data_IF_090921081820
#
_entry.id   IF_090921081820
#
_cell.length_a   1.000
_cell.length_b   1.000
_cell.length_c   1.000
_cell.angle_alpha   90.00
_cell.angle_beta   90.00
_cell.angle_gamma   90.00
#
_symmetry.space_group_name_H-M   'P 1'
#
loop_
_entity.id
_entity.type
_entity.pdbx_description
1 polymer ?
#
# COMPACT_ATOMS: atom_id res chain seq x y z
N UNK A 1 11.01 -17.57 15.87
CA UNK A 1 10.34 -17.04 15.31
C UNK A 1 9.71 -15.49 15.41
N UNK A 2 9.73 -14.71 14.55
CA UNK A 2 9.62 -13.07 14.47
C UNK A 2 8.23 -13.34 14.82
N UNK A 3 7.69 -12.45 15.87
CA UNK A 3 6.53 -11.98 16.04
C UNK A 3 5.68 -10.39 15.87
N UNK A 4 4.78 -11.39 15.10
CA UNK A 4 4.08 -10.33 14.35
C UNK A 4 3.05 -9.34 14.34
N UNK A 5 2.89 -8.27 14.77
CA UNK A 5 1.30 -7.68 15.32
C UNK A 5 0.91 -6.80 14.13
N UNK A 6 -0.96 -6.85 13.57
CA UNK A 6 -1.48 -6.32 12.57
C UNK A 6 -2.41 -5.35 13.20
N UNK A 7 -1.93 -4.03 13.28
CA UNK A 7 -3.14 -3.09 13.72
C UNK A 7 -3.85 -2.82 12.50
N UNK A 8 -5.34 -3.06 12.52
CA UNK A 8 -6.35 -2.89 11.78
C UNK A 8 -6.62 -3.96 10.75
N UNK A 9 -6.64 -5.04 11.52
CA UNK A 9 -6.37 -6.47 10.92
C UNK A 9 -7.86 -6.91 10.31
N UNK A 10 -9.04 -6.27 10.44
CA UNK A 10 -10.23 -6.55 9.84
C UNK A 10 -10.96 -5.69 8.59
N UNK A 11 -9.69 -4.64 7.83
CA UNK A 11 -9.89 -4.46 6.69
C UNK A 11 -9.37 -5.31 5.50
N UNK A 12 -9.06 -4.63 4.33
CA UNK A 12 -8.83 -5.98 3.34
C UNK A 12 -7.43 -6.35 3.41
N UNK A 13 -6.60 -5.17 3.56
CA UNK A 13 -4.91 -5.46 3.88
C UNK A 13 -4.58 -5.78 5.15
N UNK A 14 -5.62 -5.48 6.42
CA UNK A 14 -5.02 -5.89 6.96
C UNK A 14 -5.54 -7.38 7.48
N UNK A 15 -6.31 -7.70 6.60
CA UNK A 15 -7.03 -8.99 6.29
C UNK A 15 -6.27 -10.07 5.31
N UNK A 16 -5.61 -9.73 4.61
CA UNK A 16 -4.48 -10.83 3.74
C UNK A 16 -3.29 -10.79 4.12
N UNK A 17 -2.90 -9.35 5.17
CA UNK A 17 -0.94 -9.71 5.84
C UNK A 17 -1.96 -10.79 6.77
N UNK A 18 -2.78 -10.90 7.57
CA UNK A 18 -3.41 -12.39 8.41
C UNK A 18 -2.60 -13.72 8.19
N UNK A 19 -3.78 -13.50 6.56
CA UNK A 19 -3.37 -14.25 5.80
C UNK A 19 -1.85 -15.17 5.36
N UNK A 20 -1.18 -14.04 5.10
CA UNK A 20 -0.09 -14.29 4.10
C UNK A 20 0.92 -14.75 5.29
N UNK A 21 0.79 -13.82 6.32
CA UNK A 21 1.51 -14.42 7.92
C UNK A 21 1.18 -15.92 8.69
N UNK A 22 -0.19 -15.91 8.54
CA UNK A 22 -0.73 -17.51 9.04
C UNK A 22 0.52 -18.27 7.63
N UNK A 23 0.29 -18.23 6.97
CA UNK A 23 1.39 -18.98 6.50
C UNK A 23 2.89 -19.09 5.89
N UNK A 24 3.42 -17.80 6.78
CA UNK A 24 4.72 -17.99 6.70
C UNK A 24 5.28 -18.53 7.77
N UNK A 25 6.35 -19.41 7.90
CA UNK A 25 7.25 -20.81 8.95
C UNK A 25 7.82 -19.81 9.78
N UNK A 26 8.14 -18.72 9.57
CA UNK A 26 8.85 -18.11 10.71
C UNK A 26 8.36 -16.99 11.48
N UNK A 27 6.99 -16.64 11.04
CA UNK A 27 6.49 -15.91 11.69
C UNK A 27 5.04 -16.32 12.76
N UNK A 28 5.37 -15.74 13.62
CA UNK A 28 4.04 -16.52 14.96
C UNK A 28 2.77 -14.89 14.61
N UNK A 29 1.52 -14.62 14.74
CA UNK A 29 1.15 -13.64 14.89
C UNK A 29 0.87 -12.99 16.42
N UNK A 30 0.91 -12.30 16.78
CA UNK A 30 1.21 -12.06 18.29
C UNK A 30 -0.15 -10.88 18.69
N UNK A 31 -0.66 -10.65 17.52
CA UNK A 31 -1.99 -9.62 17.84
C UNK A 31 -2.76 -9.12 16.54
N UNK A 32 -3.83 -9.23 16.51
CA UNK A 32 -4.77 -8.75 15.25
C UNK A 32 -6.23 -7.56 15.47
N UNK A 33 -5.59 -6.22 15.52
CA UNK A 33 -6.65 -5.74 16.20
C UNK A 33 -7.63 -5.20 15.10
N UNK A 34 -8.77 -5.09 16.26
CA UNK A 34 -10.23 -4.31 15.74
C UNK A 34 -10.93 -3.73 16.93
N UNK A 35 -11.27 -2.18 16.51
CA UNK A 35 -12.03 -1.49 17.51
C UNK A 35 -13.35 -2.36 17.09
N UNK A 36 -13.96 -2.32 16.35
CA UNK A 36 -15.30 -3.11 16.24
C UNK A 36 -15.64 -4.35 16.22
N UNK A 37 -14.42 -5.24 16.10
CA UNK A 37 -15.06 -7.03 15.81
C UNK A 37 -14.09 -7.40 17.24
N UNK A 38 -13.76 -6.76 18.58
CA UNK A 38 -13.12 -7.31 19.95
C UNK A 38 -13.78 -8.27 19.90
N UNK A 39 -12.72 -9.29 20.35
CA UNK A 39 -12.99 -10.71 21.10
C UNK A 39 -13.46 -11.83 19.94
N UNK A 40 -14.01 -11.20 18.81
CA UNK A 40 -14.43 -12.03 18.18
C UNK A 40 -13.35 -12.76 16.99
N UNK A 41 -13.73 -14.15 16.42
CA UNK A 41 -12.38 -14.88 16.10
C UNK A 41 -12.32 -14.15 14.52
N UNK A 42 -10.99 -14.31 14.20
CA UNK A 42 -11.09 -13.60 12.97
C UNK A 42 -12.13 -14.14 11.37
N UNK A 43 -12.05 -14.91 11.07
CA UNK A 43 -12.78 -15.39 10.34
C UNK A 43 -14.06 -15.35 10.84
N UNK A 44 -14.86 -14.59 11.49
CA UNK A 44 -16.17 -13.87 11.53
C UNK A 44 -16.16 -12.76 10.58
N UNK A 45 -15.11 -12.28 10.24
CA UNK A 45 -14.67 -11.34 9.40
C UNK A 45 -14.03 -11.28 8.22
N UNK A 46 -13.19 -12.39 8.14
CA UNK A 46 -12.27 -13.04 6.99
C UNK A 46 -12.95 -14.40 7.20
N UNK A 47 -13.68 -15.14 6.29
CA UNK A 47 -14.01 -16.07 6.34
C UNK A 47 -13.30 -17.28 5.86
N UNK A 48 -12.17 -17.07 4.54
CA UNK A 48 -11.07 -18.01 4.56
C UNK A 48 -10.24 -18.09 5.69
N UNK A 49 -10.41 -17.57 6.50
CA UNK A 49 -9.35 -17.41 7.87
C UNK A 49 -9.70 -18.90 8.52
N UNK A 50 -10.92 -19.51 8.24
CA UNK A 50 -11.58 -20.41 9.51
C UNK A 50 -10.30 -21.52 9.43
N UNK A 51 -10.55 -21.61 10.74
CA UNK A 51 -9.43 -22.85 11.56
C UNK A 51 -8.33 -21.76 12.21
N UNK A 52 -8.16 -21.13 12.33
CA UNK A 52 -7.19 -19.89 12.34
C UNK A 52 -7.60 -19.28 13.99
N UNK A 53 -6.98 -20.14 14.80
CA UNK A 53 -7.27 -19.69 16.45
C UNK A 53 -7.22 -18.57 16.80
N UNK A 54 -7.68 -17.18 16.04
CA UNK A 54 -7.09 -15.89 16.67
C UNK A 54 -8.29 -15.39 16.51
N UNK A 55 -7.82 -14.42 17.44
CA UNK A 55 -9.40 -13.23 18.05
C UNK A 55 -8.47 -11.71 17.48
N UNK A 56 -9.53 -11.04 17.27
CA UNK A 56 -9.51 -9.60 17.41
C UNK A 56 -9.35 -9.23 18.43
N UNK A 57 -8.39 -8.11 19.10
CA UNK A 57 -8.40 -7.79 20.40
C UNK A 57 -8.38 -5.71 20.00
N UNK A 58 -8.60 -5.04 20.74
CA UNK A 58 -8.57 -3.79 21.53
C UNK A 58 -7.14 -3.82 22.18
N UNK A 59 -6.53 -4.77 22.78
CA UNK A 59 -5.83 -3.84 23.42
C UNK A 59 -5.11 -4.26 22.67
N UNK A 60 -3.63 -2.63 22.75
CA UNK A 60 -2.63 -2.34 21.87
C UNK A 60 -1.36 -2.94 22.65
N UNK A 61 -1.73 -3.25 24.00
CA UNK A 61 -0.24 -3.44 24.62
C UNK A 61 0.08 -5.47 24.45
N UNK A 62 0.87 -5.53 23.39
CA UNK A 62 1.25 -6.45 22.91
C UNK A 62 2.97 -6.76 22.50
N UNK A 63 3.54 -8.06 22.51
CA UNK A 63 4.73 -7.88 22.47
C UNK A 63 5.12 -8.22 20.99
N UNK A 64 5.74 -7.64 20.35
CA UNK A 64 6.19 -8.09 18.60
C UNK A 64 7.65 -7.22 18.34
N UNK A 65 7.76 -8.09 17.14
CA UNK A 65 9.39 -7.61 16.91
C UNK A 65 9.03 -6.84 15.63
N UNK A 66 7.74 -6.66 15.08
CA UNK A 66 7.28 -6.54 13.68
C UNK A 66 5.73 -5.73 14.47
N UNK A 67 5.69 -4.29 13.25
CA UNK A 67 4.06 -3.77 13.50
C UNK A 67 4.01 -3.63 12.09
N UNK A 68 2.86 -4.60 11.93
CA UNK A 68 2.17 -4.09 10.68
C UNK A 68 0.87 -2.86 10.70
N UNK A 69 1.22 -1.69 10.51
CA UNK A 69 0.10 -0.40 10.43
C UNK A 69 -1.00 -0.40 9.25
N UNK A 70 -1.66 -1.06 9.07
CA UNK A 70 -2.88 -1.58 8.04
C UNK A 70 -4.28 -0.81 8.31
N UNK A 71 -3.97 0.80 8.40
CA UNK A 71 -5.38 1.67 9.22
C UNK A 71 -4.99 2.77 8.14
N UNK A 72 -6.30 3.23 8.23
CA UNK A 72 -6.53 4.34 7.04
C UNK A 72 -5.55 5.31 6.90
N UNK A 73 -5.49 6.23 6.30
CA UNK A 73 -4.68 7.31 6.08
C UNK A 73 -5.10 8.42 7.15
N UNK A 74 -3.90 8.53 7.65
CA UNK A 74 -3.80 10.03 8.51
C UNK A 74 -4.18 9.70 9.79
N UNK A 75 -4.32 8.22 9.85
CA UNK A 75 -4.17 7.25 11.62
C UNK A 75 -3.12 7.03 11.80
N UNK A 76 -1.72 6.43 10.66
CA UNK A 76 -0.67 6.21 11.16
C UNK A 76 0.17 6.96 12.04
N UNK A 77 0.19 8.53 11.43
CA UNK A 77 0.44 9.28 12.18
C UNK A 77 0.37 9.92 13.52
N UNK A 78 -0.93 9.38 13.80
CA UNK A 78 -1.55 9.77 15.07
C UNK A 78 -1.03 8.92 16.20
N UNK A 79 -0.98 7.25 15.83
CA UNK A 79 -0.03 6.45 16.92
C UNK A 79 1.28 6.26 16.65
N UNK A 80 1.51 6.26 15.39
CA UNK A 80 2.99 5.58 15.45
C UNK A 80 4.14 5.90 16.61
N UNK A 81 3.94 7.19 17.47
CA UNK A 81 4.92 7.31 18.92
C UNK A 81 5.25 6.95 19.49
N UNK A 82 3.88 5.63 19.65
CA UNK A 82 3.88 4.72 21.11
C UNK A 82 5.25 3.23 20.53
N UNK A 83 4.93 3.24 19.08
CA UNK A 83 5.85 2.31 18.76
C UNK A 83 6.82 2.51 18.16
N UNK A 84 7.26 3.55 17.80
CA UNK A 84 8.92 4.02 17.58
C UNK A 84 9.75 3.34 18.48
N UNK A 85 10.76 2.59 17.60
CA UNK A 85 11.83 2.20 19.13
C UNK A 85 11.59 0.90 19.51
N UNK A 86 10.34 0.50 19.68
CA UNK A 86 9.89 -0.57 20.25
C UNK A 86 10.08 -1.76 19.65
N UNK A 87 9.66 -1.43 18.44
CA UNK A 87 9.81 -2.75 17.36
C UNK A 87 10.11 -2.16 15.73
N UNK A 88 10.24 -3.13 14.96
CA UNK A 88 10.11 -2.32 13.39
C UNK A 88 8.52 -1.95 12.84
N UNK A 89 8.78 -1.24 12.11
CA UNK A 89 7.25 -0.63 12.02
C UNK A 89 7.02 -0.97 10.24
N UNK A 90 6.29 -1.51 10.02
CA UNK A 90 5.73 -1.57 8.44
C UNK A 90 4.34 -0.74 7.99
N UNK A 91 4.53 0.44 7.77
CA UNK A 91 3.04 1.23 7.35
C UNK A 91 2.32 0.90 6.32
N UNK A 92 1.46 0.67 6.15
CA UNK A 92 0.48 -0.02 4.62
C UNK A 92 -0.60 1.00 4.45
N UNK A 93 -0.22 2.39 5.29
CA UNK A 93 -1.04 3.47 4.89
C UNK A 93 -0.28 4.25 3.74
N UNK A 94 -0.66 5.58 3.77
CA UNK A 94 -0.29 6.33 2.33
C UNK A 94 1.04 7.65 3.71
N UNK A 95 0.93 7.75 5.01
CA UNK A 95 1.27 9.13 5.89
C UNK A 95 2.83 9.21 5.60
N UNK A 96 3.43 8.12 5.12
CA UNK A 96 5.18 8.08 5.45
C UNK A 96 6.14 7.92 4.15
N UNK A 97 5.02 8.12 2.69
CA UNK A 97 5.84 7.26 1.94
C UNK A 97 6.62 8.35 0.95
N UNK A 98 6.09 9.63 0.87
CA UNK A 98 6.23 10.80 0.18
C UNK A 98 7.09 11.75 1.16
N UNK A 99 8.11 12.45 0.36
CA UNK A 99 9.06 13.10 0.81
C UNK A 99 7.84 14.45 1.40
N UNK A 100 7.81 15.85 2.28
CA UNK A 100 7.25 16.42 3.20
C UNK A 100 6.72 17.46 1.82
N UNK A 101 7.27 17.84 0.91
CA UNK A 101 6.38 18.99 -0.44
C UNK A 101 5.75 18.15 -0.91
N UNK A 102 6.08 17.26 -1.23
CA UNK A 102 5.06 15.99 -2.09
C UNK A 102 3.81 15.57 -1.02
N UNK A 103 4.11 15.44 -0.30
CA UNK A 103 2.83 15.09 0.97
C UNK A 103 2.00 16.71 1.11
N UNK A 104 2.85 17.54 1.13
CA UNK A 104 1.47 19.18 1.42
C UNK A 104 1.01 19.26 -0.36
N UNK A 105 1.60 18.90 -0.68
CA UNK A 105 1.30 19.11 -2.63
C UNK A 105 0.15 18.18 -2.76
N UNK A 106 0.04 16.65 -2.41
CA UNK A 106 -1.33 16.09 -2.51
C UNK A 106 -2.19 15.65 -1.61
N UNK A 107 -1.39 16.05 -0.33
CA UNK A 107 -2.40 15.33 1.05
C UNK A 107 -2.49 16.64 2.08
N UNK A 108 -1.93 17.79 2.04
CA UNK A 108 -2.07 18.79 2.61
C UNK A 108 -0.98 18.93 3.79
N UNK A 109 -1.41 18.70 4.52
CA UNK A 109 -0.28 19.07 5.70
C UNK A 109 -0.01 17.50 6.90
N UNK A 110 1.25 17.18 7.30
CA UNK A 110 1.58 16.59 7.83
C UNK A 110 1.88 16.38 9.10
N UNK A 111 1.16 15.57 10.07
CA UNK A 111 1.39 15.76 11.55
C UNK A 111 2.97 15.66 11.93
N UNK A 112 3.71 14.40 11.69
CA UNK A 112 5.22 14.15 12.04
C UNK A 112 5.80 14.42 10.47
N UNK A 113 6.32 15.62 10.28
CA UNK A 113 6.82 16.03 9.55
C UNK A 113 8.57 14.78 9.18
N UNK A 114 9.07 15.57 10.80
CA UNK A 114 10.22 14.75 10.86
C UNK A 114 10.71 13.52 10.59
N UNK A 115 9.49 12.38 10.98
CA UNK A 115 9.65 11.05 10.95
C UNK A 115 9.53 10.46 9.53
N UNK A 116 9.37 11.84 8.55
CA UNK A 116 9.20 10.86 7.30
C UNK A 116 10.44 10.77 6.56
N UNK A 117 11.61 11.61 6.94
CA UNK A 117 12.43 11.29 6.22
C UNK A 117 13.32 9.95 7.01
N UNK A 118 13.41 8.96 8.14
CA UNK A 118 13.22 7.81 8.78
C UNK A 118 12.63 6.75 8.23
N UNK A 119 12.06 6.99 7.28
CA UNK A 119 11.01 6.30 6.36
C UNK A 119 11.37 5.72 5.24
N UNK A 120 12.16 4.07 4.88
CA UNK A 120 12.13 3.92 3.86
C UNK A 120 11.21 3.45 3.02
N UNK A 121 10.82 3.84 1.89
CA UNK A 121 10.02 3.23 0.68
C UNK A 121 10.22 1.94 0.32
N UNK A 122 9.32 1.05 0.82
CA UNK A 122 9.20 0.13 0.83
C UNK A 122 9.31 -0.98 -0.59
N UNK A 123 9.75 -1.02 -1.60
CA UNK A 123 9.88 -1.28 -2.89
C UNK A 123 11.27 -2.04 -3.20
N UNK A 124 11.34 -3.31 -2.38
CA UNK A 124 11.97 -4.53 -2.71
C UNK A 124 12.60 -4.59 -3.85
N UNK A 125 12.45 -4.01 -5.38
CA UNK A 125 13.15 -4.31 -6.67
C UNK A 125 14.07 -3.11 -6.85
N UNK A 126 13.70 -1.99 -5.87
CA UNK A 126 14.26 -0.71 -6.00
C UNK A 126 15.33 -0.67 -4.60
N UNK A 127 15.07 -0.75 -3.45
CA UNK A 127 15.47 -0.44 -2.32
C UNK A 127 15.61 -1.83 -1.04
N UNK A 128 16.12 -2.60 -2.10
CA UNK A 128 16.48 -3.67 -0.96
C UNK A 128 17.34 -3.69 -0.22
N UNK A 129 18.26 -2.68 -0.33
CA UNK A 129 19.68 -2.67 0.60
C UNK A 129 19.29 -1.93 1.74
N UNK A 130 18.18 -0.98 1.50
CA UNK A 130 17.53 0.15 2.35
C UNK A 130 16.77 -0.40 3.12
N UNK A 131 15.99 -1.41 2.67
CA UNK A 131 14.98 -2.11 3.87
C UNK A 131 15.29 -3.20 4.48
N UNK A 132 16.42 -3.62 4.49
CA UNK A 132 17.14 -4.73 5.29
C UNK A 132 17.81 -3.97 6.48
N UNK A 133 17.83 -2.65 6.31
CA UNK A 133 18.31 -2.05 7.67
C UNK A 133 17.70 -0.92 8.38
N UNK A 134 16.62 -0.82 7.54
CA UNK A 134 15.33 0.43 8.12
C UNK A 134 14.20 0.02 9.48
N UNK A 135 14.21 0.71 10.18
CA UNK A 135 13.13 -0.06 11.36
C UNK A 135 12.09 0.52 10.61
N UNK A 136 12.12 1.41 10.29
CA UNK A 136 10.62 2.26 9.50
C UNK A 136 10.47 2.19 8.24
N UNK A 137 9.75 1.41 7.17
CA UNK A 137 8.96 1.02 6.52
C UNK A 137 7.94 1.65 5.66
N UNK A 138 7.68 2.14 4.75
CA UNK A 138 6.43 2.79 4.69
C UNK A 138 6.03 1.96 3.09
N UNK A 139 5.05 0.84 2.68
CA UNK A 139 4.60 -0.11 1.65
C UNK A 139 3.89 0.77 1.17
N UNK A 140 4.68 0.75 -0.28
CA UNK A 140 3.85 1.22 -1.35
C UNK A 140 2.61 1.29 -1.75
N UNK A 141 1.74 2.12 -2.55
CA UNK A 141 0.64 2.11 -2.95
C UNK A 141 0.53 1.35 -3.63
N UNK A 142 -0.62 0.51 -4.09
CA UNK A 142 -0.58 -0.55 -5.48
C UNK A 142 -0.54 0.01 -6.37
N UNK A 143 -1.34 1.53 -6.86
CA UNK A 143 -1.08 1.63 -8.50
C UNK A 143 -0.20 2.42 -8.22
N UNK A 144 1.03 3.19 -7.36
CA UNK A 144 2.42 3.46 -7.57
C UNK A 144 2.93 2.33 -7.76
N UNK A 145 2.56 0.79 -6.94
CA UNK A 145 3.79 -0.08 -7.33
C UNK A 145 3.61 -0.65 -8.97
N UNK A 146 3.04 -0.52 -9.32
CA UNK A 146 2.64 -1.11 -10.46
C UNK A 146 3.60 -0.04 -11.43
N UNK A 147 2.94 1.17 -12.07
CA UNK A 147 3.19 2.13 -12.47
C UNK A 147 5.34 2.29 -12.47
N UNK A 148 5.45 2.60 -11.00
CA UNK A 148 6.94 3.05 -10.85
C UNK A 148 7.70 1.27 -11.02
N UNK A 149 7.49 0.28 -11.12
CA UNK A 149 7.94 -1.05 -11.85
C UNK A 149 8.40 -0.71 -13.06
N UNK A 150 6.75 -0.67 -13.91
CA UNK A 150 7.07 -0.46 -15.29
C UNK A 150 7.98 0.92 -15.97
N UNK A 151 8.05 2.21 -15.13
CA UNK A 151 8.58 3.33 -15.47
C UNK A 151 9.68 3.46 -14.81
N UNK A 152 9.94 2.30 -13.59
CA UNK A 152 11.88 2.53 -13.25
C UNK A 152 13.13 2.40 -14.31
N UNK A 153 13.02 1.78 -15.10
CA UNK A 153 13.77 1.54 -16.23
C UNK A 153 13.99 2.66 -17.56
N UNK A 154 13.18 3.31 -17.00
CA UNK A 154 13.09 4.80 -18.04
C UNK A 154 13.82 5.99 -16.81
N UNK A 155 13.53 5.93 -15.68
CA UNK A 155 14.38 6.65 -14.46
C UNK A 155 15.02 8.37 -15.31
N UNK A 156 14.83 9.55 -15.78
CA UNK A 156 15.22 10.48 -15.90
C UNK A 156 15.70 10.65 -17.59
N UNK A 157 15.10 9.37 -17.62
CA UNK A 157 15.09 9.33 -19.56
C UNK A 157 14.07 9.53 -20.40
N UNK A 158 12.80 9.74 -19.66
CA UNK A 158 11.12 10.26 -19.96
C UNK A 158 11.15 10.98 -18.89
N UNK A 159 10.18 12.61 -19.63
CA UNK A 159 9.82 13.26 -18.32
C UNK A 159 8.23 13.35 -18.42
N UNK A 160 7.21 12.85 -18.78
CA UNK A 160 6.19 12.94 -18.86
C UNK A 160 5.54 11.29 -19.35
N UNK A 161 4.89 10.98 -18.39
CA UNK A 161 3.59 9.63 -19.34
C UNK A 161 2.16 9.76 -18.65
N UNK A 162 1.28 9.17 -19.76
CA UNK A 162 0.03 9.07 -19.42
C UNK A 162 -0.05 7.62 -19.02
N UNK A 163 -0.80 7.63 -17.61
CA UNK A 163 -1.42 6.26 -17.18
C UNK A 163 -2.94 5.70 -17.07
N UNK A 164 -3.41 4.86 -17.72
CA UNK A 164 -4.61 4.59 -17.84
C UNK A 164 -4.82 3.05 -16.97
N UNK A 165 -5.65 3.43 -15.38
CA UNK A 165 -5.05 2.60 -14.64
C UNK A 165 -6.94 1.70 -14.25
N UNK A 166 -6.98 0.57 -14.77
CA UNK A 166 -8.42 0.11 -14.40
C UNK A 166 -7.82 -0.83 -13.40
N UNK A 167 -8.85 -1.03 -12.21
CA UNK A 167 -8.26 -1.24 -10.57
C UNK A 167 -9.79 -1.59 -10.02
N UNK A 168 -9.39 -3.19 -9.43
CA UNK A 168 -10.51 -3.65 -8.35
C UNK A 168 -11.44 -3.15 -7.49
N UNK A 169 -12.41 -3.29 -7.52
CA UNK A 169 -13.21 -2.71 -6.18
C UNK A 169 -12.23 -2.50 -4.77
N UNK A 170 -11.79 -3.89 -4.59
CA UNK A 170 -10.88 -3.88 -3.09
C UNK A 170 -10.16 -2.93 -3.04
N UNK A 171 -9.95 -2.16 -4.01
CA UNK A 171 -8.83 -0.81 -3.72
C UNK A 171 -9.72 0.28 -3.45
N UNK A 172 -10.72 0.80 -3.01
CA UNK A 172 -11.79 1.20 -2.18
C UNK A 172 -11.87 0.79 -0.68
N UNK A 173 -11.13 -0.30 -0.40
CA UNK A 173 -10.93 -0.95 1.06
C UNK A 173 -13.11 -1.55 1.72
N UNK A 174 -13.08 -1.60 2.64
CA UNK A 174 -14.32 -2.43 3.15
C UNK A 174 -15.04 -1.62 3.70
N UNK A 175 -15.01 -0.11 3.29
CA UNK A 175 -16.28 1.18 3.84
C UNK A 175 -17.10 0.77 2.98
N UNK A 176 -18.19 0.57 3.74
CA UNK A 176 -19.63 0.79 3.05
C UNK A 176 -19.96 2.46 2.29
N UNK A 177 -20.39 2.14 1.04
CA UNK A 177 -20.90 3.54 0.25
C UNK A 177 -22.11 2.89 -0.90
N UNK A 178 -23.05 3.84 -0.85
CA UNK A 178 -24.06 3.76 -2.30
C UNK A 178 -23.35 2.99 -3.51
N UNK A 179 -21.92 4.21 -3.30
CA UNK A 179 -21.20 3.47 -5.03
C UNK A 179 -20.42 1.98 -5.07
N UNK A 180 -20.54 1.29 -3.75
CA UNK A 180 -20.08 -0.02 -3.58
C UNK A 180 -20.85 -0.60 -3.46
N UNK A 181 -22.47 -0.85 -3.40
CA UNK A 181 -23.76 -1.59 -3.37
C UNK A 181 -23.98 -2.22 -4.49
N UNK A 182 -23.78 -3.64 -4.50
CA UNK A 182 -23.80 -4.49 -5.62
C UNK A 182 -24.65 -4.28 -6.41
N UNK A 183 -25.54 -3.77 -6.73
CA UNK A 183 -26.54 -4.04 -7.80
C UNK A 183 -26.00 -2.44 -8.72
N UNK A 184 -25.52 -1.43 -8.21
CA UNK A 184 -25.07 -0.16 -8.65
C UNK A 184 -23.31 -0.29 -8.82
N UNK A 185 -22.72 -1.78 -8.89
CA UNK A 185 -21.41 -1.69 -8.70
C UNK A 185 -20.82 -2.67 -9.66
N UNK A 186 -21.90 -4.21 -9.83
CA UNK A 186 -21.92 -5.04 -11.13
C UNK A 186 -22.05 -4.66 -12.48
N UNK A 187 -20.73 -5.09 -12.82
CA UNK A 187 -20.97 -4.67 -14.63
C UNK A 187 -20.63 -3.50 -14.90
N UNK A 188 -19.89 -2.37 -14.37
CA UNK A 188 -19.68 -1.04 -13.99
C UNK A 188 -18.52 -0.80 -14.16
N UNK A 189 -17.80 0.16 -15.59
CA UNK A 189 -16.67 0.59 -15.43
C UNK A 189 -17.06 2.59 -15.45
N UNK A 190 -16.36 2.67 -13.76
CA UNK A 190 -16.44 3.62 -13.34
C UNK A 190 -15.13 4.87 -13.24
N UNK A 191 -15.11 6.15 -13.95
CA UNK A 191 -14.08 7.05 -13.62
C UNK A 191 -14.11 7.15 -12.22
N UNK A 192 -12.86 6.87 -11.38
CA UNK A 192 -13.19 6.73 -10.41
C UNK A 192 -11.99 8.08 -9.38
N UNK A 193 -11.28 8.40 -10.67
CA UNK A 193 -10.33 9.66 -10.32
C UNK A 193 -9.98 10.11 -11.33
N UNK A 194 -10.06 11.00 -12.27
CA UNK A 194 -9.75 11.34 -13.36
C UNK A 194 -8.39 11.98 -13.43
N UNK A 195 -8.06 12.61 -12.58
CA UNK A 195 -6.96 13.73 -12.16
C UNK A 195 -6.63 13.65 -10.82
N UNK A 196 -5.40 14.04 -10.96
CA UNK A 196 -4.69 14.30 -9.39
C UNK A 196 -4.86 13.08 -8.37
N UNK A 197 -4.19 12.02 -8.95
CA UNK A 197 -4.24 11.03 -8.08
C UNK A 197 -2.89 10.82 -6.78
N UNK A 198 -3.28 11.04 -6.10
CA UNK A 198 -2.43 10.74 -4.82
C UNK A 198 -1.09 9.88 -4.97
N UNK A 199 -1.28 8.49 -5.68
CA UNK A 199 -0.43 7.75 -6.17
C UNK A 199 1.03 8.55 -7.13
N UNK A 200 0.37 9.29 -7.90
CA UNK A 200 1.49 10.10 -8.81
C UNK A 200 2.42 10.81 -8.13
N UNK A 201 2.33 11.16 -6.74
CA UNK A 201 3.24 11.40 -6.11
C UNK A 201 4.40 10.65 -5.60
N UNK A 202 4.07 9.45 -5.37
CA UNK A 202 5.33 7.98 -5.16
C UNK A 202 6.12 7.93 -7.25
N UNK A 203 5.08 8.11 -8.02
CA UNK A 203 5.28 8.20 -9.13
C UNK A 203 6.81 9.20 -9.13
N UNK A 204 6.73 9.90 -9.13
CA UNK A 204 7.29 11.16 -9.48
C UNK A 204 8.30 11.34 -8.38
N UNK A 205 8.35 11.03 -7.09
CA UNK A 205 9.63 10.65 -6.60
C UNK A 205 10.33 9.41 -7.06
N UNK A 206 10.13 8.22 -7.00
CA UNK A 206 10.59 7.47 -7.58
C UNK A 206 11.39 7.19 -8.51
N UNK A 207 10.70 7.86 -9.63
CA UNK A 207 10.77 7.71 -11.31
C UNK A 207 11.30 8.99 -11.77
N UNK A 208 11.21 10.03 -11.17
CA UNK A 208 11.05 11.29 -11.93
C UNK A 208 10.17 11.94 -12.91
N UNK A 209 9.45 10.85 -12.97
CA UNK A 209 8.50 11.25 -14.39
C UNK A 209 7.14 11.44 -13.60
N UNK A 210 6.60 12.64 -14.62
CA UNK A 210 5.70 12.98 -14.04
C UNK A 210 4.24 12.71 -14.89
N UNK A 211 3.92 11.50 -13.89
CA UNK A 211 2.84 10.64 -14.48
C UNK A 211 1.13 11.34 -14.27
N UNK A 212 0.89 11.17 -14.93
CA UNK A 212 -0.96 11.72 -15.17
C UNK A 212 -1.89 10.59 -14.83
N UNK A 213 -2.43 10.17 -13.72
CA UNK A 213 -3.29 9.52 -13.83
C UNK A 213 -4.67 9.56 -14.14
N UNK A 214 -5.67 8.29 -14.78
CA UNK A 214 -6.66 8.20 -15.01
C UNK A 214 -6.90 6.85 -14.44
N UNK A 215 -7.82 6.64 -13.19
CA UNK A 215 -8.19 5.53 -12.64
C UNK A 215 -9.42 5.29 -12.82
N UNK A 216 -10.12 4.29 -13.44
CA UNK A 216 -11.38 3.36 -13.62
C UNK A 216 -11.17 2.21 -13.01
N UNK A 217 -12.15 2.37 -11.69
CA UNK A 217 -12.89 0.97 -11.29
C UNK A 217 -13.30 0.20 -12.10
N UNK A 218 -12.86 -1.28 -12.36
CA UNK A 218 -13.85 -2.23 -13.06
C UNK A 218 -14.27 -3.24 -12.21
N UNK A 219 -15.39 -3.95 -12.94
CA UNK A 219 -16.26 -4.78 -12.35
C UNK A 219 -15.30 -5.90 -11.98
N UNK A 220 -14.17 -5.77 -11.06
CA UNK A 220 -13.28 -6.93 -10.67
C UNK A 220 -13.22 -6.69 -9.34
N UNK A 221 -13.17 -7.97 -8.41
CA UNK A 221 -12.81 -7.85 -6.59
C UNK A 221 -11.22 -7.92 -6.72
N UNK A 222 -10.10 -8.18 -7.26
CA UNK A 222 -8.98 -8.12 -7.02
C UNK A 222 -8.15 -7.59 -8.13
N UNK A 223 -6.76 -7.10 -8.39
CA UNK A 223 -6.26 -7.04 -9.55
C UNK A 223 -6.58 -5.37 -10.05
N UNK A 224 -5.32 -4.86 -10.65
CA UNK A 224 -4.83 -3.85 -11.51
C UNK A 224 -4.39 -3.84 -12.65
N UNK A 225 -4.92 -3.24 -13.60
CA UNK A 225 -3.72 -2.80 -14.75
C UNK A 225 -3.50 -1.32 -15.23
N UNK A 226 -2.22 -1.23 -15.29
CA UNK A 226 -1.67 -0.29 -15.78
C UNK A 226 -1.35 0.16 -17.10
N UNK A 227 -1.98 0.74 -18.04
CA UNK A 227 -1.87 0.92 -19.21
C UNK A 227 -1.02 2.27 -19.71
N UNK A 228 0.43 1.97 -19.99
CA UNK A 228 1.33 3.92 -19.89
C UNK A 228 1.44 3.78 -21.00
N UNK A 229 1.40 5.04 -21.20
CA UNK A 229 1.72 6.09 -22.38
C UNK A 229 3.30 7.10 -22.70
N UNK A 230 4.34 6.53 -23.36
CA UNK A 230 4.91 7.59 -23.22
C UNK A 230 5.84 7.79 -24.38
N UNK A 231 6.59 8.93 -25.23
CA UNK A 231 7.43 9.48 -26.17
C UNK A 231 8.86 8.86 -25.76
N UNK A 232 9.66 7.84 -26.68
CA UNK A 232 10.71 7.94 -26.62
C UNK A 232 11.49 7.38 -27.99
N UNK A 233 12.63 8.05 -28.22
CA UNK A 233 13.55 7.86 -29.64
C UNK A 233 14.04 6.31 -29.33
N UNK A 234 13.36 5.12 -30.12
CA UNK A 234 14.46 3.82 -29.35
C UNK A 234 13.40 2.97 -30.40
N UNK A 235 14.54 1.92 -30.25
CA UNK A 235 13.55 0.47 -31.07
C UNK A 235 13.20 -0.91 -29.54
N UNK A 236 12.19 -1.60 -30.44
CA UNK A 236 12.02 -2.78 -29.81
C UNK A 236 12.39 -3.39 -29.01
N UNK A 237 14.01 -3.94 -29.36
CA UNK A 237 15.02 -4.67 -28.91
C UNK A 237 15.29 -3.67 -27.24
N UNK A 238 15.89 -2.77 -27.98
CA UNK A 238 16.45 -1.45 -26.70
C UNK A 238 15.18 -1.48 -25.59
N UNK A 239 14.27 -1.70 -25.46
CA UNK A 239 13.31 -1.59 -24.67
C UNK A 239 13.20 -2.22 -24.11
N UNK A 240 13.10 -3.90 -24.93
CA UNK A 240 12.96 -4.97 -23.92
C UNK A 240 14.24 -4.99 -22.91
N UNK A 241 15.71 -4.50 -23.55
CA UNK A 241 17.00 -4.83 -22.99
C UNK A 241 16.81 -3.89 -21.48
N UNK A 242 16.22 -2.88 -21.40
CA UNK A 242 15.70 -1.83 -19.76
C UNK A 242 15.35 -2.77 -19.34
N UNK A 243 14.30 -3.70 -19.39
CA UNK A 243 13.94 -4.30 -18.66
C UNK A 243 14.45 -5.58 -17.98
N UNK A 244 15.86 -6.38 -18.59
CA UNK A 244 15.90 -7.34 -18.35
C UNK A 244 16.97 -6.99 -16.72
N UNK A 245 17.26 -6.01 -16.73
CA UNK A 245 18.02 -6.00 -14.82
C UNK A 245 17.19 -6.40 -14.36
N UNK A 246 16.36 -5.64 -14.02
CA UNK A 246 15.38 -5.75 -12.95
C UNK A 246 14.26 -6.96 -12.73
#
# INVERSE_FOLDING_TARGET
MIKAAVIGASGYIGGELVRLLAMHPEVEISAATSRRYNGKKIHKVHPNLRGLNLRFTNNYNFDADVIFLAVPHGTSMKIIDEYVGSAKIIDLSADFRVSLNLYKEYYGGHLKPKLISEFVYGLPEIHREEIKKAELIANPGCNATAVILALHPFKGEISEAIVDLKVSSSAGGRRENVASIHPERSNVVRIYKPFHHRHEAEVKQETKVNAQFTVHSVDLVRGLLATIYFKMETNEKELYKKYLPY
#
